data_IF_389986941501
#
_entry.id   IF_389986941501
#
_cell.length_a   1.000
_cell.length_b   1.000
_cell.length_c   1.000
_cell.angle_alpha   90.00
_cell.angle_beta   90.00
_cell.angle_gamma   90.00
#
_symmetry.space_group_name_H-M   'P 1'
#
loop_
_entity.id
_entity.type
_entity.pdbx_description
1 polymer ?
#
# COMPACT_ATOMS: atom_id res chain seq x y z
N UNK A 1 45.98 -16.50 0.14
CA UNK A 1 44.69 -17.13 -0.42
C UNK A 1 43.65 -15.96 -0.38
N UNK A 2 42.63 -15.70 -1.35
CA UNK A 2 41.56 -14.95 -0.92
C UNK A 2 40.75 -15.82 -0.86
N UNK A 3 39.77 -15.67 0.11
CA UNK A 3 38.37 -16.74 0.59
C UNK A 3 37.47 -16.11 0.97
N UNK A 4 35.88 -16.45 -0.23
CA UNK A 4 35.20 -15.81 -0.70
C UNK A 4 34.12 -16.99 0.26
N UNK A 5 33.76 -16.65 1.36
CA UNK A 5 32.33 -16.85 1.54
C UNK A 5 30.96 -16.41 1.66
N UNK A 6 29.88 -17.41 0.74
CA UNK A 6 28.64 -16.92 0.60
C UNK A 6 28.69 -15.77 -0.27
N UNK A 7 29.26 -15.57 -0.93
CA UNK A 7 28.85 -14.44 -2.20
C UNK A 7 27.64 -14.30 -2.70
N UNK A 8 26.91 -13.20 -2.95
CA UNK A 8 26.08 -13.13 -3.99
C UNK A 8 26.74 -12.50 -5.14
N UNK A 9 26.08 -13.59 -6.53
CA UNK A 9 26.44 -13.11 -7.87
C UNK A 9 25.78 -12.25 -8.35
N UNK A 10 26.12 -11.29 -8.83
CA UNK A 10 25.18 -9.84 -9.36
C UNK A 10 26.03 -10.04 -10.63
N UNK A 11 24.87 -10.26 -11.94
CA UNK A 11 24.61 -9.97 -13.39
C UNK A 11 25.37 -11.05 -13.93
N UNK A 12 25.53 -12.43 -13.48
CA UNK A 12 26.07 -13.59 -13.35
C UNK A 12 25.18 -15.36 -14.27
N UNK A 13 23.64 -14.38 -14.21
CA UNK A 13 23.25 -15.81 -14.41
C UNK A 13 22.61 -16.80 -15.41
N UNK A 14 22.85 -15.89 -16.54
CA UNK A 14 22.92 -16.21 -17.93
C UNK A 14 24.25 -16.75 -18.50
N UNK A 15 25.86 -16.20 -17.97
CA UNK A 15 27.07 -16.96 -18.23
C UNK A 15 26.96 -17.93 -17.16
N UNK A 16 26.56 -18.28 -15.74
CA UNK A 16 26.48 -19.39 -15.04
C UNK A 16 25.49 -20.19 -15.29
N UNK A 17 24.41 -20.07 -16.24
CA UNK A 17 23.49 -21.12 -16.57
C UNK A 17 24.14 -21.72 -18.15
N UNK A 18 24.94 -21.34 -18.69
CA UNK A 18 25.71 -21.61 -20.00
C UNK A 18 26.90 -22.32 -19.33
N UNK A 19 27.42 -21.76 -18.40
CA UNK A 19 28.86 -22.87 -18.11
C UNK A 19 28.07 -23.79 -17.55
N UNK A 20 26.97 -24.01 -16.63
CA UNK A 20 26.31 -25.29 -16.08
C UNK A 20 26.10 -26.07 -16.88
N UNK A 21 25.28 -25.67 -17.81
CA UNK A 21 25.12 -26.37 -19.06
C UNK A 21 26.12 -27.40 -19.95
N UNK A 22 27.07 -26.47 -20.24
CA UNK A 22 28.37 -27.15 -20.54
C UNK A 22 29.16 -27.63 -20.04
N UNK A 23 29.34 -27.66 -18.80
CA UNK A 23 30.01 -28.91 -18.06
C UNK A 23 29.12 -30.15 -17.95
N UNK A 24 27.66 -29.86 -17.83
CA UNK A 24 26.84 -31.14 -17.98
C UNK A 24 27.10 -31.77 -19.31
N UNK A 25 27.45 -31.05 -20.45
CA UNK A 25 27.47 -31.77 -21.97
C UNK A 25 28.87 -32.42 -21.63
N UNK A 26 29.61 -31.72 -20.29
CA UNK A 26 30.97 -32.67 -20.56
C UNK A 26 31.96 -31.74 -21.93
N UNK A 27 31.76 -30.62 -22.06
CA UNK A 27 32.53 -29.75 -22.73
C UNK A 27 33.88 -29.03 -22.52
N UNK A 28 34.75 -29.29 -22.76
CA UNK A 28 36.42 -28.72 -22.26
C UNK A 28 35.82 -26.81 -21.86
N UNK A 29 35.96 -26.27 -20.63
CA UNK A 29 35.61 -25.14 -20.12
C UNK A 29 37.22 -24.74 -19.99
N UNK A 30 38.54 -25.37 -20.35
CA UNK A 30 39.81 -24.67 -19.56
C UNK A 30 40.22 -23.80 -20.29
N UNK A 31 39.66 -22.91 -21.47
CA UNK A 31 40.05 -22.36 -22.54
C UNK A 31 39.09 -21.25 -22.04
N UNK A 32 38.09 -21.51 -21.48
CA UNK A 32 37.46 -20.19 -20.88
C UNK A 32 37.65 -19.45 -20.05
N UNK A 33 37.97 -18.07 -20.27
CA UNK A 33 38.46 -17.29 -18.94
C UNK A 33 37.41 -16.68 -18.57
N UNK A 34 37.32 -16.04 -17.25
CA UNK A 34 35.75 -15.46 -16.85
C UNK A 34 36.68 -13.90 -15.88
N UNK A 35 36.01 -12.72 -16.33
CA UNK A 35 36.40 -11.41 -15.32
C UNK A 35 35.37 -11.55 -14.46
N UNK A 36 35.80 -11.86 -13.37
CA UNK A 36 35.35 -11.68 -12.13
C UNK A 36 35.55 -10.42 -11.66
N UNK A 37 34.65 -9.52 -11.49
CA UNK A 37 34.73 -8.30 -9.85
C UNK A 37 34.63 -8.52 -8.87
N UNK A 38 34.82 -8.68 -7.50
CA UNK A 38 34.59 -8.66 -6.49
C UNK A 38 34.71 -7.37 -6.08
N UNK A 39 33.46 -7.08 -5.04
CA UNK A 39 33.39 -6.11 -4.20
C UNK A 39 32.76 -6.86 -3.33
N UNK A 40 33.80 -5.63 -2.27
CA UNK A 40 32.94 -5.95 -0.02
C UNK A 40 32.78 -4.87 -0.16
N UNK A 41 31.69 -4.99 0.58
CA UNK A 41 30.78 -3.98 1.48
C UNK A 41 30.27 -4.09 2.66
N UNK A 42 30.08 -3.74 3.63
CA UNK A 42 29.34 -4.16 4.87
C UNK A 42 27.92 -3.08 4.52
N UNK A 43 28.55 -2.06 3.69
CA UNK A 43 27.22 -0.86 3.41
C UNK A 43 25.67 -1.55 2.04
N UNK A 44 24.76 -1.46 2.86
CA UNK A 44 23.27 -2.46 2.04
C UNK A 44 22.89 -1.21 1.10
N UNK A 45 23.24 -0.13 1.27
CA UNK A 45 22.59 1.08 0.35
C UNK A 45 23.99 0.67 -0.89
N UNK A 46 25.17 0.80 -0.68
CA UNK A 46 26.15 0.34 -1.89
C UNK A 46 25.51 -0.64 -2.27
N UNK A 47 25.60 -1.47 -1.56
CA UNK A 47 25.47 -3.31 -2.09
C UNK A 47 24.36 -2.65 -3.37
N UNK A 48 23.14 -2.38 -2.74
CA UNK A 48 21.82 -2.42 -3.62
C UNK A 48 22.08 -1.48 -4.94
N UNK A 49 22.82 0.05 -4.57
CA UNK A 49 23.28 0.49 -6.08
C UNK A 49 24.50 0.25 -6.78
N UNK A 50 25.15 -1.03 -6.73
CA UNK A 50 25.47 -2.23 -7.22
C UNK A 50 25.11 -2.87 -8.09
N UNK A 51 24.20 -3.53 -7.38
CA UNK A 51 23.25 -4.45 -8.38
C UNK A 51 22.34 -3.68 -9.59
N UNK A 52 21.81 -2.59 -8.83
CA UNK A 52 21.32 -1.63 -9.68
C UNK A 52 21.91 -1.08 -11.39
N UNK A 53 22.85 -0.52 -11.00
CA UNK A 53 23.95 -0.03 -11.49
C UNK A 53 24.76 -1.20 -12.50
N UNK A 54 24.77 -2.40 -12.27
CA UNK A 54 25.20 -3.91 -12.90
C UNK A 54 24.22 -4.23 -13.48
N UNK A 55 23.05 -4.24 -13.34
CA UNK A 55 21.98 -4.63 -14.42
C UNK A 55 21.13 -3.99 -15.43
N UNK A 56 22.23 -3.42 -15.97
CA UNK A 56 21.67 -2.29 -17.34
C UNK A 56 20.18 -2.84 -17.96
N UNK A 57 20.63 -3.61 -18.54
CA UNK A 57 19.29 -4.50 -19.42
C UNK A 57 17.82 -4.65 -18.90
N UNK A 58 18.27 -5.18 -17.33
CA UNK A 58 16.65 -5.13 -16.62
C UNK A 58 16.80 -4.27 -15.25
N UNK A 59 16.40 -3.41 -15.08
CA UNK A 59 16.29 -2.32 -13.76
C UNK A 59 15.74 -3.35 -13.17
N UNK A 60 16.44 -3.95 -11.62
CA UNK A 60 16.05 -4.37 -10.22
C UNK A 60 14.94 -3.49 -9.82
N UNK A 61 13.73 -3.70 -9.50
CA UNK A 61 13.22 -3.02 -8.59
C UNK A 61 13.44 -2.96 -7.06
N UNK A 62 12.86 -2.12 -6.54
CA UNK A 62 13.39 -2.20 -4.71
C UNK A 62 12.51 -3.42 -4.49
N UNK A 63 11.46 -3.46 -4.67
CA UNK A 63 10.30 -4.86 -3.81
C UNK A 63 11.55 -6.07 -4.40
N UNK A 64 12.39 -6.38 -5.71
CA UNK A 64 12.93 -7.32 -5.53
C UNK A 64 13.98 -7.37 -5.06
N UNK A 65 14.49 -6.61 -4.25
CA UNK A 65 15.07 -6.36 -3.41
C UNK A 65 14.84 -6.55 -1.38
N UNK A 66 13.80 -6.10 -1.31
CA UNK A 66 13.02 -6.74 -0.44
C UNK A 66 12.72 -7.87 -0.39
N UNK A 67 12.24 -8.60 -1.51
CA UNK A 67 12.16 -10.34 -1.41
C UNK A 67 13.32 -10.85 -1.28
N UNK A 68 14.22 -10.33 -1.39
CA UNK A 68 16.00 -11.21 -1.08
C UNK A 68 16.02 -11.58 0.98
N UNK A 69 15.67 -10.09 1.56
CA UNK A 69 15.25 -10.11 2.92
C UNK A 69 15.28 -11.60 3.85
N UNK A 70 15.77 -11.72 4.84
CA UNK A 70 15.55 -12.95 5.51
C UNK A 70 14.10 -12.85 6.11
N UNK A 71 13.75 -12.25 6.53
CA UNK A 71 12.22 -12.43 6.87
C UNK A 71 10.73 -12.89 5.78
N UNK A 72 10.90 -11.98 4.34
CA UNK A 72 9.75 -12.55 3.21
C UNK A 72 10.13 -14.32 3.51
N UNK A 73 11.78 -14.87 3.13
CA UNK A 73 11.64 -16.17 3.14
C UNK A 73 11.42 -17.16 4.38
N UNK A 74 11.35 -16.33 5.83
CA UNK A 74 10.93 -17.07 6.74
C UNK A 74 9.39 -17.18 6.97
N UNK A 75 8.89 -15.82 6.01
CA UNK A 75 7.60 -15.81 5.93
C UNK A 75 6.78 -16.97 4.82
N UNK A 76 7.74 -16.97 3.79
CA UNK A 76 7.17 -18.18 2.77
C UNK A 76 7.42 -19.71 3.47
N UNK A 77 8.26 -19.59 4.05
CA UNK A 77 8.73 -21.15 4.73
C UNK A 77 7.10 -21.10 5.70
N UNK A 78 6.89 -20.35 6.93
CA UNK A 78 5.97 -20.38 7.88
C UNK A 78 4.60 -20.55 6.98
N UNK A 79 4.35 -19.80 5.73
CA UNK A 79 3.21 -19.83 4.86
C UNK A 79 2.93 -21.03 4.35
N UNK A 80 3.80 -21.47 4.17
CA UNK A 80 3.75 -23.53 3.41
C UNK A 80 4.05 -24.43 4.56
N UNK A 81 4.04 -23.85 5.64
CA UNK A 81 4.21 -24.70 6.73
C UNK A 81 3.08 -24.89 7.83
N UNK A 82 2.16 -23.41 7.64
CA UNK A 82 1.39 -23.70 8.64
C UNK A 82 -0.07 -23.94 7.96
N UNK A 83 -0.68 -24.58 9.41
CA UNK A 83 -1.60 -26.24 8.97
C UNK A 83 -2.30 -25.74 10.42
N UNK A 84 -3.28 -25.04 9.38
CA UNK A 84 -4.91 -24.88 10.17
C UNK A 84 -6.16 -25.54 9.47
N UNK A 85 -7.38 -24.94 10.28
CA UNK A 85 -8.63 -25.70 9.78
C UNK A 85 -8.78 -24.76 8.37
N UNK A 86 -8.32 -24.34 7.29
CA UNK A 86 -8.31 -23.91 6.56
C UNK A 86 -9.20 -24.67 5.56
N UNK A 87 -10.48 -24.32 4.93
CA UNK A 87 -10.87 -24.57 3.52
C UNK A 87 -9.78 -24.74 2.16
N UNK A 88 -9.17 -23.98 2.02
CA UNK A 88 -8.27 -23.61 0.83
C UNK A 88 -6.55 -23.20 1.74
N UNK A 89 -5.61 -23.98 1.01
CA UNK A 89 -4.18 -23.25 1.43
C UNK A 89 -4.21 -22.35 0.74
N UNK A 90 -3.23 -21.46 1.36
CA UNK A 90 -2.57 -20.32 0.75
C UNK A 90 -0.95 -20.60 0.58
N UNK A 91 -0.99 -19.50 -0.87
CA UNK A 91 0.28 -19.21 -0.62
C UNK A 91 1.12 -17.66 -1.20
N UNK A 92 2.77 -17.85 -0.67
CA UNK A 92 2.94 -16.47 -0.33
C UNK A 92 4.41 -16.42 -1.99
N UNK A 93 3.62 -15.36 -2.77
CA UNK A 93 4.57 -15.63 -4.38
C UNK A 93 5.73 -14.46 -4.01
N UNK A 94 6.78 -14.90 -3.09
CA UNK A 94 7.57 -13.57 -2.83
C UNK A 94 8.39 -13.21 -4.30
N UNK A 95 8.29 -14.06 -5.29
CA UNK A 95 9.07 -13.82 -6.64
C UNK A 95 8.05 -13.88 -7.47
N UNK A 96 7.87 -12.75 -8.92
CA UNK A 96 6.86 -12.93 -9.65
C UNK A 96 7.10 -14.08 -9.94
N UNK A 97 6.23 -14.75 -10.53
CA UNK A 97 5.65 -16.34 -11.55
C UNK A 97 6.37 -17.06 -10.60
N UNK A 98 6.64 -17.53 -9.04
CA UNK A 98 7.66 -18.38 -8.69
C UNK A 98 6.25 -19.57 -8.27
N UNK A 99 5.64 -19.56 -8.80
CA UNK A 99 4.71 -20.63 -8.47
C UNK A 99 3.73 -21.08 -9.56
N UNK A 100 4.40 -20.34 -10.96
CA UNK A 100 3.68 -20.07 -12.70
C UNK A 100 3.63 -21.92 -13.27
N UNK A 101 4.63 -22.67 -12.52
CA UNK A 101 5.01 -23.58 -13.79
C UNK A 101 4.18 -25.17 -12.42
N UNK A 102 3.61 -24.46 -11.47
CA UNK A 102 2.69 -25.50 -10.34
C UNK A 102 1.33 -25.93 -10.86
N UNK A 103 0.71 -26.79 -11.84
CA UNK A 103 -0.54 -26.74 -11.93
C UNK A 103 -1.84 -26.61 -11.02
N UNK A 104 -1.51 -27.32 -10.02
CA UNK A 104 -2.26 -27.37 -8.35
C UNK A 104 -1.94 -26.53 -7.84
N UNK A 105 -1.06 -25.17 -7.73
CA UNK A 105 -1.49 -23.74 -7.01
C UNK A 105 -2.69 -22.53 -8.10
N UNK A 106 -3.78 -22.46 -7.61
CA UNK A 106 -4.40 -21.67 -8.44
C UNK A 106 -4.12 -19.96 -7.92
N UNK A 107 -4.60 -19.12 -8.82
CA UNK A 107 -4.16 -17.83 -9.16
C UNK A 107 -4.77 -17.54 -7.48
N UNK A 108 -6.32 -17.94 -7.39
CA UNK A 108 -7.08 -17.57 -6.26
C UNK A 108 -6.41 -17.62 -4.37
N UNK A 109 -5.47 -18.61 -4.61
CA UNK A 109 -4.53 -19.11 -3.79
C UNK A 109 -3.42 -17.80 -3.18
N UNK A 110 -2.96 -17.48 -4.53
CA UNK A 110 -1.41 -16.64 -4.20
C UNK A 110 -1.55 -15.32 -3.36
N UNK A 111 -0.68 -14.82 -2.92
CA UNK A 111 -0.67 -13.25 -2.35
C UNK A 111 0.70 -12.96 -2.35
N UNK A 112 1.26 -12.02 -2.77
CA UNK A 112 2.63 -11.52 -3.39
C UNK A 112 2.72 -10.23 -1.94
N UNK A 113 4.29 -9.95 -2.30
CA UNK A 113 4.61 -8.56 -1.91
C UNK A 113 3.74 -7.42 -1.86
N UNK A 114 3.73 -7.02 -3.68
CA UNK A 114 2.25 -5.90 -3.33
C UNK A 114 1.70 -5.90 -2.96
N UNK A 115 0.20 -6.71 -2.72
CA UNK A 115 -0.48 -6.97 -1.96
C UNK A 115 -0.37 -7.36 -0.32
N UNK A 116 0.69 -7.85 0.10
CA UNK A 116 0.95 -8.01 1.27
C UNK A 116 1.20 -6.42 2.26
N UNK A 117 2.23 -5.70 1.30
CA UNK A 117 2.50 -4.19 1.75
C UNK A 117 1.55 -3.74 1.44
N UNK A 118 0.23 -3.42 0.94
CA UNK A 118 -0.63 -2.79 0.71
C UNK A 118 -1.46 -2.85 2.09
N UNK A 119 -2.16 -4.27 1.83
CA UNK A 119 -3.35 -4.44 2.70
C UNK A 119 -2.90 -4.61 4.49
N UNK A 120 -1.35 -4.85 4.69
CA UNK A 120 -0.73 -4.33 5.47
C UNK A 120 -0.43 -2.82 5.77
N UNK A 121 -0.48 -2.11 5.73
CA UNK A 121 -0.44 -0.57 5.51
C UNK A 121 -1.84 -0.44 5.94
N UNK A 122 -2.77 -0.95 5.34
CA UNK A 122 -4.52 -0.49 5.34
C UNK A 122 -4.78 -1.22 6.53
N UNK A 123 -4.87 -2.82 7.07
CA UNK A 123 -5.28 -3.19 8.31
C UNK A 123 -4.52 -3.43 9.51
N UNK A 124 -3.03 -3.55 9.21
CA UNK A 124 -2.25 -2.94 9.96
C UNK A 124 -2.11 -1.63 10.96
N UNK A 125 -1.33 -0.84 9.52
CA UNK A 125 -1.44 0.55 10.39
C UNK A 125 -2.28 1.37 10.23
N UNK A 126 -3.64 1.07 9.66
CA UNK A 126 -4.44 2.03 9.91
C UNK A 126 -4.78 2.73 8.93
N UNK A 127 -3.54 2.57 7.53
CA UNK A 127 -3.69 3.79 6.22
C UNK A 127 -4.55 3.30 5.02
N UNK A 128 -5.28 3.02 5.11
CA UNK A 128 -6.23 2.27 4.24
C UNK A 128 -6.66 3.64 3.11
N UNK A 129 -6.09 4.66 3.31
CA UNK A 129 -6.18 5.91 2.40
C UNK A 129 -4.53 6.08 1.28
N UNK A 130 -3.86 5.65 2.08
CA UNK A 130 -2.33 4.93 1.26
C UNK A 130 -1.94 3.93 0.55
N UNK A 131 -3.37 2.87 0.89
CA UNK A 131 -2.48 1.56 0.51
C UNK A 131 -2.95 1.47 -1.06
N UNK A 132 -3.06 2.44 -1.93
CA UNK A 132 -3.45 2.17 -2.89
C UNK A 132 -1.83 2.05 -3.38
N UNK A 133 -1.16 3.12 -3.09
CA UNK A 133 0.24 3.39 -3.40
C UNK A 133 1.00 2.55 -4.27
N UNK A 134 1.97 2.44 -4.73
CA UNK A 134 2.92 2.13 -5.46
C UNK A 134 4.16 1.33 -4.43
N UNK A 135 4.17 -0.17 -4.08
CA UNK A 135 4.67 -0.76 -3.51
C UNK A 135 5.70 -0.51 -2.73
N UNK A 136 6.65 -0.21 -3.35
CA UNK A 136 8.50 1.17 -3.73
C UNK A 136 8.08 2.16 -2.65
N UNK A 137 7.01 2.74 -2.91
CA UNK A 137 6.97 3.96 -1.95
C UNK A 137 6.37 3.71 -0.86
N UNK A 138 5.44 2.37 -0.58
CA UNK A 138 4.76 2.07 0.78
C UNK A 138 6.51 1.44 1.56
N UNK A 139 7.45 0.77 0.99
CA UNK A 139 8.43 0.09 1.27
C UNK A 139 9.45 0.80 1.91
N UNK A 140 9.61 2.42 0.80
CA UNK A 140 10.38 3.45 1.73
C UNK A 140 9.96 4.33 2.96
N UNK A 141 8.58 4.19 2.92
CA UNK A 141 7.54 5.25 4.07
C UNK A 141 7.90 4.16 4.88
N UNK A 142 7.12 3.18 5.15
CA UNK A 142 7.02 2.10 6.45
C UNK A 142 7.89 1.26 6.71
N UNK A 143 9.54 1.33 6.11
CA UNK A 143 10.54 0.46 6.04
C UNK A 143 10.83 0.01 7.89
N UNK A 144 10.39 1.01 8.45
CA UNK A 144 10.92 0.70 10.29
C UNK A 144 9.29 -0.41 10.59
N UNK A 145 8.19 0.01 10.40
CA UNK A 145 7.01 -0.23 10.77
C UNK A 145 6.39 -1.37 10.00
N UNK A 146 6.97 -2.21 9.10
CA UNK A 146 6.63 -3.19 8.07
C UNK A 146 7.33 -4.24 7.56
N UNK A 147 7.34 -5.54 7.90
CA UNK A 147 8.39 -6.64 7.21
C UNK A 147 9.79 -6.59 8.34
N UNK A 148 9.75 -6.03 9.75
CA UNK A 148 11.01 -6.05 10.61
C UNK A 148 10.96 -7.38 10.77
N UNK A 149 12.56 -7.62 10.95
CA UNK A 149 13.18 -8.83 11.53
C UNK A 149 13.00 -9.51 13.07
N UNK A 150 12.23 -8.26 13.53
CA UNK A 150 11.35 -8.91 14.96
C UNK A 150 10.19 -9.21 14.96
N UNK A 151 9.81 -9.26 14.04
CA UNK A 151 8.17 -8.88 13.33
C UNK A 151 7.81 -10.70 13.57
N UNK A 152 6.62 -10.70 14.21
CA UNK A 152 5.78 -12.33 13.92
C UNK A 152 5.24 -12.68 12.55
N UNK A 153 5.56 -13.78 11.77
CA UNK A 153 5.14 -13.86 11.00
C UNK A 153 3.18 -13.81 10.53
N UNK A 154 2.74 -14.51 12.01
CA UNK A 154 1.32 -14.46 11.90
C UNK A 154 0.31 -12.97 11.82
N UNK A 155 0.73 -12.01 12.28
CA UNK A 155 0.04 -10.92 11.69
C UNK A 155 -0.32 -10.50 10.50
N UNK A 156 1.19 -11.16 9.50
CA UNK A 156 1.25 -11.03 8.03
C UNK A 156 0.14 -11.80 7.38
N UNK A 157 0.28 -13.20 7.72
CA UNK A 157 -0.60 -13.88 7.67
C UNK A 157 -1.81 -14.15 7.35
N UNK A 158 -2.29 -13.43 8.90
CA UNK A 158 -3.49 -13.10 9.16
C UNK A 158 -4.05 -12.08 7.66
N UNK A 159 -3.19 -11.21 7.50
CA UNK A 159 -3.67 -10.20 6.75
C UNK A 159 -3.60 -10.81 5.27
N UNK A 160 -2.83 -11.37 4.76
CA UNK A 160 -2.75 -12.19 3.48
C UNK A 160 -3.89 -13.54 3.48
N UNK A 161 -4.42 -13.98 4.38
CA UNK A 161 -5.79 -14.82 4.39
C UNK A 161 -6.80 -14.25 4.47
N UNK A 162 -7.21 -13.42 5.26
CA UNK A 162 -8.64 -12.40 5.45
C UNK A 162 -8.60 -11.42 4.23
N UNK A 163 -7.32 -11.40 3.20
CA UNK A 163 -7.68 -10.37 1.55
C UNK A 163 -8.16 -11.54 0.97
N UNK A 164 -7.76 -13.03 0.77
CA UNK A 164 -8.14 -13.93 -0.12
C UNK A 164 -9.57 -14.38 0.12
N UNK A 165 -9.63 -14.25 1.42
CA UNK A 165 -11.13 -14.48 1.73
C UNK A 165 -12.18 -13.17 1.32
N UNK A 166 -12.01 -11.92 1.18
CA UNK A 166 -12.39 -11.25 0.95
C UNK A 166 -12.76 -11.12 -0.95
N UNK A 167 -11.34 -11.43 -1.57
CA UNK A 167 -11.46 -11.82 -2.88
C UNK A 167 -12.42 -12.77 -3.67
N UNK A 168 -12.74 -14.12 -2.51
CA UNK A 168 -13.90 -14.91 -2.55
C UNK A 168 -14.90 -14.68 -2.96
N UNK A 169 -15.03 -13.82 -1.41
CA UNK A 169 -16.36 -13.01 -1.04
C UNK A 169 -16.94 -12.06 -2.16
N UNK A 170 -16.03 -11.50 -2.82
CA UNK A 170 -15.97 -10.34 -3.97
C UNK A 170 -16.68 -11.21 -4.64
N UNK A 171 -15.78 -12.48 -5.28
CA UNK A 171 -15.96 -12.83 -6.84
C UNK A 171 -17.02 -13.72 -6.33
N UNK A 172 -17.35 -14.66 -5.98
CA UNK A 172 -18.62 -14.75 -5.72
C UNK A 172 -20.23 -14.29 -5.53
N UNK A 173 -19.89 -12.58 -5.65
CA UNK A 173 -21.06 -11.62 -5.13
C UNK A 173 -21.76 -11.78 -3.93
N UNK A 174 -21.23 -12.57 -3.05
CA UNK A 174 -21.43 -12.24 -1.67
C UNK A 174 -21.56 -10.69 -1.11
N UNK A 175 -20.46 -10.50 -1.74
CA UNK A 175 -19.76 -8.67 -1.56
C UNK A 175 -19.96 -8.03 -2.53
N UNK A 176 -20.98 -7.30 -2.67
CA UNK A 176 -21.30 -5.91 -4.04
C UNK A 176 -19.75 -5.68 -4.28
N UNK A 177 -19.06 -5.65 -5.85
CA UNK A 177 -18.36 -4.97 -6.48
C UNK A 177 -17.98 -3.70 -6.11
N UNK A 178 -18.91 -2.82 -5.28
CA UNK A 178 -18.67 -1.56 -4.90
C UNK A 178 -17.44 -1.67 -3.91
N UNK A 179 -17.33 -2.19 -3.14
CA UNK A 179 -16.26 -2.65 -2.26
C UNK A 179 -14.39 -2.89 -2.91
N UNK A 180 -15.30 -3.33 -3.99
CA UNK A 180 -13.42 -3.45 -4.84
C UNK A 180 -12.53 -2.54 -4.89
N UNK A 181 -12.72 -1.21 -4.48
CA UNK A 181 -12.06 0.08 -4.47
C UNK A 181 -11.62 0.02 -3.12
N UNK A 182 -12.51 -0.13 -1.93
CA UNK A 182 -12.14 0.11 -0.61
C UNK A 182 -11.85 -1.19 -0.03
N UNK A 183 -11.70 -2.04 -0.29
CA UNK A 183 -10.80 -3.52 0.29
C UNK A 183 -9.88 -3.34 1.67
N UNK A 184 -8.78 -2.32 1.09
CA UNK A 184 -7.63 -1.59 2.50
C UNK A 184 -9.11 -1.25 3.71
N UNK A 185 -10.07 -0.25 3.28
CA UNK A 185 -10.70 -0.04 4.41
C UNK A 185 -11.43 -1.37 5.03
N UNK A 186 -12.42 -1.93 4.37
CA UNK A 186 -12.68 -2.88 5.39
C UNK A 186 -11.88 -3.78 5.66
N UNK A 187 -11.05 -4.16 5.13
CA UNK A 187 -9.57 -4.83 5.95
C UNK A 187 -9.30 -4.28 7.34
N UNK A 188 -9.38 -3.19 7.22
CA UNK A 188 -9.55 -2.17 8.89
C UNK A 188 -10.06 -1.92 9.55
N UNK A 189 -11.72 -1.93 9.13
CA UNK A 189 -12.63 -2.32 9.76
C UNK A 189 -12.46 -3.35 10.55
N UNK A 190 -12.79 -4.22 9.89
CA UNK A 190 -12.65 -6.22 9.76
C UNK A 190 -11.61 -6.28 11.04
N UNK A 191 -10.57 -5.62 10.73
CA UNK A 191 -9.19 -5.93 11.59
C UNK A 191 -9.59 -5.34 13.35
N UNK A 192 -10.00 -3.86 12.96
CA UNK A 192 -10.38 -3.30 14.55
C UNK A 192 -11.05 -4.33 14.83
N UNK A 193 -12.56 -4.59 14.42
CA UNK A 193 -13.25 -5.44 15.06
C UNK A 193 -13.10 -6.81 15.79
N UNK A 194 -12.45 -7.13 15.63
CA UNK A 194 -11.63 -8.63 16.22
C UNK A 194 -10.75 -8.63 16.94
N UNK A 195 -9.77 -7.53 16.31
CA UNK A 195 -8.24 -7.73 17.17
C UNK A 195 -8.64 -6.31 18.46
N UNK A 196 -9.27 -5.06 17.81
CA UNK A 196 -9.28 -4.07 18.51
C UNK A 196 -8.32 -2.70 18.25
N UNK A 197 -8.32 -1.91 18.89
CA UNK A 197 -7.59 -0.61 18.28
C UNK A 197 -6.10 -0.76 18.28
N UNK A 198 -5.41 -1.37 18.79
CA UNK A 198 -3.59 -1.06 18.07
C UNK A 198 -3.22 -2.37 18.01
N UNK A 199 -2.76 -2.91 16.95
CA UNK A 199 -1.55 -4.15 17.64
C UNK A 199 -0.11 -3.91 18.27
N UNK A 200 0.68 -4.14 18.98
CA UNK A 200 1.32 -4.21 19.32
C UNK A 200 2.59 -4.95 18.84
N UNK A 201 2.97 -4.51 17.62
CA UNK A 201 4.33 -5.33 16.85
C UNK A 201 5.54 -5.95 17.63
N UNK A 202 5.89 -4.82 18.95
CA UNK A 202 6.89 -5.07 19.55
C UNK A 202 6.83 -6.32 20.24
N UNK A 203 5.89 -6.76 20.64
CA UNK A 203 5.42 -8.00 21.49
C UNK A 203 4.63 -8.96 21.07
N UNK A 204 5.80 -10.09 20.15
CA UNK A 204 5.16 -11.44 19.71
C UNK A 204 3.75 -11.81 20.14
N UNK A 205 4.03 -12.35 21.78
CA UNK A 205 2.83 -13.09 22.31
C UNK A 205 1.58 -11.91 22.10
N UNK A 206 1.47 -10.86 22.08
CA UNK A 206 0.22 -9.50 22.13
C UNK A 206 -0.15 -9.78 20.20
N UNK A 207 1.09 -9.44 19.60
CA UNK A 207 0.68 -9.67 17.98
C UNK A 207 0.02 -10.96 17.68
N UNK A 208 0.66 -12.03 18.19
CA UNK A 208 -0.19 -13.20 17.56
C UNK A 208 -1.21 -13.51 18.38
N UNK A 209 -1.64 -13.31 19.63
CA UNK A 209 -2.91 -13.00 20.27
C UNK A 209 -3.97 -12.46 19.12
N UNK A 210 -3.63 -11.05 18.90
CA UNK A 210 -3.80 -10.42 17.77
C UNK A 210 -4.55 -11.53 16.56
N UNK A 211 -3.54 -11.70 15.71
CA UNK A 211 -3.76 -12.30 14.60
C UNK A 211 -4.72 -13.60 14.91
N UNK A 212 -4.88 -14.32 15.84
CA UNK A 212 -5.46 -15.72 16.56
C UNK A 212 -6.90 -15.14 16.37
N UNK A 213 -7.57 -13.69 16.86
CA UNK A 213 -8.68 -13.30 17.00
C UNK A 213 -9.67 -13.19 15.65
N UNK A 214 -8.53 -12.40 14.59
CA UNK A 214 -8.83 -11.91 13.29
C UNK A 214 -8.91 -13.43 12.07
N UNK A 215 -7.90 -14.03 12.71
CA UNK A 215 -8.07 -15.73 12.02
C UNK A 215 -9.21 -16.52 12.41
N UNK A 216 -9.77 -16.76 13.34
CA UNK A 216 -10.45 -17.34 14.42
C UNK A 216 -12.09 -16.70 13.56
N UNK A 217 -12.05 -15.41 13.23
CA UNK A 217 -13.41 -14.81 12.64
C UNK A 217 -13.03 -14.79 11.00
N UNK A 218 -11.97 -15.48 10.82
CA UNK A 218 -11.94 -15.63 9.19
C UNK A 218 -11.67 -16.93 8.59
N UNK A 219 -11.41 -17.90 9.49
CA UNK A 219 -11.37 -19.41 8.49
C UNK A 219 -12.74 -19.99 8.21
N UNK A 220 -13.53 -20.07 9.03
CA UNK A 220 -15.22 -20.36 8.34
C UNK A 220 -15.71 -19.44 6.99
N UNK A 221 -15.84 -19.54 6.30
CA UNK A 221 -16.60 -18.68 5.37
C UNK A 221 -17.64 -18.16 6.04
N UNK A 222 -18.55 -19.06 6.37
CA UNK A 222 -20.04 -18.25 6.93
C UNK A 222 -19.49 -17.54 8.15
N UNK A 223 -18.39 -17.46 8.97
CA UNK A 223 -18.40 -16.53 10.28
C UNK A 223 -17.57 -15.18 9.03
N UNK A 224 -17.06 -15.47 8.53
CA UNK A 224 -15.82 -14.75 7.52
C UNK A 224 -16.98 -13.90 7.26
N UNK A 225 -18.23 -14.10 6.59
CA UNK A 225 -18.79 -13.58 6.06
C UNK A 225 -19.90 -12.71 6.68
N UNK A 226 -20.25 -12.72 7.69
CA UNK A 226 -21.27 -12.35 9.23
C UNK A 226 -19.92 -10.98 9.71
N UNK A 227 -18.79 -11.24 9.50
CA UNK A 227 -17.84 -10.24 10.09
C UNK A 227 -17.53 -9.27 9.10
N UNK A 228 -17.37 -9.51 8.03
CA UNK A 228 -17.44 -8.56 6.89
C UNK A 228 -18.90 -8.08 6.58
N UNK A 229 -20.12 -8.62 6.90
CA UNK A 229 -21.36 -7.51 6.50
C UNK A 229 -21.35 -6.75 7.47
N UNK A 230 -21.05 -6.73 9.01
CA UNK A 230 -20.57 -5.97 10.19
C UNK A 230 -19.29 -4.73 9.69
N UNK A 231 -18.20 -5.22 9.17
CA UNK A 231 -17.58 -4.53 8.58
C UNK A 231 -18.59 -3.81 7.45
N UNK A 232 -18.85 -3.86 6.37
CA UNK A 232 -19.54 -3.47 5.33
C UNK A 232 -20.81 -2.48 6.02
N UNK A 233 -21.73 -2.69 7.32
CA UNK A 233 -22.19 -1.60 8.41
C UNK A 233 -21.61 -1.23 8.68
N UNK A 234 -20.68 -0.60 9.37
CA UNK A 234 -19.48 0.23 9.68
C UNK A 234 -19.10 1.26 8.67
N UNK A 235 -18.77 0.16 7.66
CA UNK A 235 -18.14 1.52 6.48
C UNK A 235 -19.54 2.46 5.80
N UNK A 236 -20.59 1.99 5.53
CA UNK A 236 -21.70 2.21 4.98
C UNK A 236 -22.30 3.72 5.92
N UNK A 237 -22.49 3.28 7.37
CA UNK A 237 -22.50 4.71 8.37
C UNK A 237 -21.62 5.92 8.02
N UNK A 238 -20.64 5.35 8.13
CA UNK A 238 -19.78 6.10 7.81
C UNK A 238 -19.68 6.80 6.14
N UNK A 239 -20.18 6.18 5.29
CA UNK A 239 -20.60 6.76 4.04
C UNK A 239 -21.58 7.74 4.18
N UNK A 240 -22.61 7.52 4.68
CA UNK A 240 -23.87 7.88 5.10
C UNK A 240 -23.30 9.41 5.80
N UNK A 241 -22.51 9.24 6.76
CA UNK A 241 -22.17 10.48 7.43
C UNK A 241 -21.62 11.36 6.71
N UNK A 242 -20.48 10.72 5.80
CA UNK A 242 -19.91 11.82 4.82
C UNK A 242 -20.82 12.52 3.92
N UNK A 243 -21.52 11.54 3.31
CA UNK A 243 -22.26 12.27 2.12
C UNK A 243 -23.22 13.85 3.01
N UNK A 244 -24.25 13.25 3.94
CA UNK A 244 -25.18 13.67 4.61
C UNK A 244 -24.95 14.69 5.48
N UNK A 245 -24.31 14.65 6.40
CA UNK A 245 -23.25 15.47 7.17
C UNK A 245 -22.17 16.51 6.95
N UNK A 246 -21.56 15.92 6.24
CA UNK A 246 -20.35 16.70 5.67
C UNK A 246 -20.72 17.33 4.08
N UNK A 247 -21.69 16.76 3.77
CA UNK A 247 -22.06 17.17 2.25
C UNK A 247 -20.83 16.87 1.31
N UNK A 248 -19.79 15.81 1.31
CA UNK A 248 -18.92 15.14 0.17
C UNK A 248 -18.97 14.08 -0.38
N UNK A 249 -18.42 14.63 -1.61
CA UNK A 249 -18.74 13.94 -2.59
C UNK A 249 -18.08 12.17 -2.50
N UNK A 250 -19.12 10.90 -2.64
CA UNK A 250 -18.63 9.68 -2.41
C UNK A 250 -17.37 9.39 -2.86
N UNK A 251 -17.12 9.90 -4.07
CA UNK A 251 -15.85 9.89 -5.26
C UNK A 251 -14.65 10.45 -4.32
N UNK A 252 -14.61 11.06 -2.93
CA UNK A 252 -12.95 11.76 -2.32
C UNK A 252 -12.75 10.34 -1.71
N UNK A 253 -13.77 9.50 -1.09
CA UNK A 253 -13.67 8.88 0.23
C UNK A 253 -12.60 7.87 0.28
N UNK A 254 -12.02 7.41 -0.77
CA UNK A 254 -11.02 6.47 -0.83
C UNK A 254 -9.55 6.82 -0.76
N UNK A 255 -9.57 8.09 -1.18
CA UNK A 255 -8.03 8.92 -0.56
C UNK A 255 -8.55 9.98 0.72
N UNK A 256 -9.27 10.14 0.72
CA UNK A 256 -9.48 11.30 2.12
C UNK A 256 -8.81 10.58 3.61
N UNK A 257 -7.75 10.94 4.01
CA UNK A 257 -7.00 10.68 5.64
C UNK A 257 -8.67 10.82 6.61
N UNK A 258 -9.27 12.09 6.03
CA UNK A 258 -10.41 12.27 6.53
C UNK A 258 -11.36 10.87 7.06
N UNK A 259 -11.58 10.63 5.97
CA UNK A 259 -12.59 9.11 6.00
C UNK A 259 -12.19 7.98 6.66
N UNK A 260 -10.46 7.71 6.53
CA UNK A 260 -10.14 7.23 7.40
C UNK A 260 -10.22 7.42 9.02
N UNK A 261 -10.06 8.35 9.51
CA UNK A 261 -10.22 9.09 10.75
C UNK A 261 -11.98 9.25 11.25
N UNK A 262 -12.89 9.24 10.63
CA UNK A 262 -14.41 9.05 10.56
C UNK A 262 -14.73 7.56 10.69
N UNK A 263 -14.01 6.99 10.15
CA UNK A 263 -14.44 5.25 10.37
C UNK A 263 -13.66 5.30 12.00
N UNK A 264 -12.64 5.54 12.30
CA UNK A 264 -11.84 5.33 13.62
C UNK A 264 -12.60 5.43 14.83
N UNK A 265 -12.64 7.07 14.37
CA UNK A 265 -13.88 8.02 15.26
C UNK A 265 -15.23 7.48 15.72
N UNK A 266 -15.80 7.14 15.32
CA UNK A 266 -16.58 6.07 15.11
C UNK A 266 -16.96 5.01 15.45
N UNK A 267 -15.73 4.03 15.25
CA UNK A 267 -15.82 2.85 16.20
C UNK A 267 -15.33 2.60 17.42
N UNK A 268 -14.71 3.87 17.38
CA UNK A 268 -14.30 4.36 19.04
C UNK A 268 -15.27 4.52 19.94
N UNK A 269 -16.77 5.01 19.01
CA UNK A 269 -17.47 5.65 19.81
C UNK A 269 -17.75 7.19 20.36
N UNK A 270 -16.44 7.81 19.79
CA UNK A 270 -15.77 9.46 19.88
C UNK A 270 -16.76 9.97 19.41
N UNK A 271 -17.88 11.53 20.31
CA UNK A 271 -18.81 12.12 19.38
C UNK A 271 -18.08 13.00 18.59
N UNK A 272 -18.70 12.77 17.32
CA UNK A 272 -18.15 13.62 15.96
C UNK A 272 -18.60 15.01 15.61
N UNK A 273 -18.97 15.86 16.32
CA UNK A 273 -19.38 17.06 16.55
C UNK A 273 -17.47 17.97 16.73
N UNK A 274 -16.67 17.70 17.36
CA UNK A 274 -15.43 18.23 17.06
C UNK A 274 -14.70 17.95 16.03
N UNK A 275 -14.66 16.78 15.37
CA UNK A 275 -14.74 16.31 13.79
C UNK A 275 -15.13 17.29 12.80
N UNK A 276 -16.28 17.05 13.07
CA UNK A 276 -17.52 18.08 12.11
C UNK A 276 -16.90 19.65 12.45
N UNK A 277 -16.50 19.74 12.98
CA UNK A 277 -16.06 21.70 13.40
C UNK A 277 -14.62 21.86 12.97
N UNK A 278 -13.43 20.54 13.49
CA UNK A 278 -12.56 20.68 12.35
C UNK A 278 -12.64 20.51 10.90
N UNK A 279 -13.45 19.93 10.62
CA UNK A 279 -13.49 19.84 9.27
C UNK A 279 -14.37 20.88 8.74
N UNK A 280 -15.43 21.27 9.16
CA UNK A 280 -15.85 22.55 8.80
C UNK A 280 -14.80 23.61 8.24
N UNK A 281 -14.24 24.10 9.17
CA UNK A 281 -12.87 24.42 9.19
C UNK A 281 -11.66 24.28 8.05
N UNK A 282 -11.68 23.26 7.84
CA UNK A 282 -10.69 22.46 7.03
C UNK A 282 -11.27 22.64 5.11
N UNK A 283 -13.18 22.75 5.24
CA UNK A 283 -13.66 23.07 3.95
C UNK A 283 -14.22 25.06 4.08
N UNK A 284 -13.69 25.17 4.98
CA UNK A 284 -14.60 26.89 4.71
C UNK A 284 -13.65 27.51 3.62
N UNK A 285 -14.17 28.19 3.23
CA UNK A 285 -14.13 28.78 1.86
C UNK A 285 -13.00 30.02 2.70
N UNK A 286 -11.69 29.42 1.94
CA UNK A 286 -10.67 30.53 1.46
C UNK A 286 -10.79 31.42 1.08
N UNK A 287 -9.97 32.46 1.19
CA UNK A 287 -9.96 33.58 0.10
C UNK A 287 -8.29 33.43 0.20
N UNK A 288 -7.37 34.11 -1.19
CA UNK A 288 -6.49 34.08 -1.45
C UNK A 288 -5.90 34.79 -2.86
N UNK A 289 -4.91 35.38 -3.37
CA UNK A 289 -4.30 35.71 -4.56
C UNK A 289 -3.57 34.80 -5.42
N UNK A 290 -4.00 34.40 -7.02
CA UNK A 290 -3.10 33.56 -7.74
C UNK A 290 -2.07 34.19 -8.04
N UNK A 291 -1.01 33.92 -7.89
CA UNK A 291 0.26 33.76 -8.05
C UNK A 291 0.66 33.66 -9.14
N UNK A 292 0.85 32.46 -9.42
CA UNK A 292 1.31 31.85 -10.58
C UNK A 292 0.46 31.03 -11.69
N UNK A 293 0.80 31.15 -13.03
CA UNK A 293 -0.14 30.07 -13.90
C UNK A 293 0.69 29.42 -15.02
N UNK A 294 0.56 28.12 -15.50
CA UNK A 294 1.53 27.26 -16.33
C UNK A 294 0.68 26.73 -16.83
N UNK A 295 1.16 27.08 -18.03
CA UNK A 295 0.56 26.19 -19.42
C UNK A 295 1.58 24.49 -19.68
N UNK A 296 0.62 23.61 -19.28
CA UNK A 296 2.11 22.39 -19.96
C UNK A 296 1.35 21.17 -20.22
N UNK A 297 1.63 20.20 -21.23
CA UNK A 297 1.03 19.03 -21.63
C UNK A 297 -0.80 19.55 -21.65
N UNK A 298 -0.95 20.39 -22.21
CA UNK A 298 -2.36 20.83 -22.46
C UNK A 298 -3.58 20.90 -21.38
N UNK A 299 -3.35 21.28 -19.94
CA UNK A 299 -3.72 21.25 -18.89
C UNK A 299 -3.50 22.55 -18.11
N UNK A 300 -3.55 23.51 -17.90
CA UNK A 300 -3.31 24.75 -17.74
C UNK A 300 -3.59 24.35 -15.66
N UNK A 301 -2.56 24.72 -15.27
CA UNK A 301 -2.72 25.03 -13.50
C UNK A 301 -2.15 25.99 -13.11
N UNK A 302 -2.13 25.94 -11.28
CA UNK A 302 -1.24 27.28 -10.99
C UNK A 302 -0.99 27.16 -9.02
N UNK A 303 -1.37 27.90 -8.86
CA UNK A 303 -1.03 28.49 -7.28
C UNK A 303 -1.72 29.34 -7.20
N UNK A 304 -2.32 29.32 -6.16
CA UNK A 304 -2.91 30.45 -5.09
C UNK A 304 -2.11 30.77 -3.31
N UNK A 305 -2.02 32.19 -2.77
CA UNK A 305 -1.32 32.38 -2.24
C UNK A 305 -2.37 32.27 -1.35
N UNK A 306 -2.75 31.73 -0.33
CA UNK A 306 -4.34 31.83 0.67
C UNK A 306 -3.26 32.98 2.04
N UNK A 307 -4.82 34.05 2.47
CA UNK A 307 -4.28 34.83 3.10
C UNK A 307 -3.97 33.86 4.83
N UNK A 308 -3.39 32.91 4.93
CA UNK A 308 -3.14 32.36 5.89
C UNK A 308 -1.62 32.24 5.57
N UNK A 309 -1.04 32.47 4.39
CA UNK A 309 0.17 32.45 3.91
C UNK A 309 0.71 31.19 3.28
N UNK A 310 -0.18 29.86 3.15
CA UNK A 310 0.16 28.80 2.84
C UNK A 310 -0.24 29.04 1.24
N UNK A 311 0.75 28.47 0.40
CA UNK A 311 0.63 28.00 -1.04
C UNK A 311 -0.37 26.83 -2.04
N UNK A 312 -1.26 26.81 -2.24
CA UNK A 312 -2.63 26.04 -2.77
C UNK A 312 -2.30 25.96 -4.31
N UNK A 313 -2.02 24.74 -4.75
CA UNK A 313 -2.20 24.06 -6.07
C UNK A 313 -3.66 24.35 -6.74
N UNK A 314 -3.95 24.57 -7.82
CA UNK A 314 -4.84 24.53 -8.76
C UNK A 314 -4.64 23.87 -10.31
N UNK A 315 -5.77 23.03 -10.75
CA UNK A 315 -5.67 22.70 -12.21
C UNK A 315 -6.79 22.79 -12.86
N UNK A 316 -6.85 22.57 -14.14
CA UNK A 316 -7.93 23.13 -14.93
C UNK A 316 -8.58 21.58 -14.76
N UNK A 317 -8.54 20.31 -14.41
CA UNK A 317 -9.04 18.91 -14.38
C UNK A 317 -9.95 19.03 -13.14
N UNK A 318 -9.72 19.72 -11.67
CA UNK A 318 -10.89 19.98 -11.26
C UNK A 318 -11.68 21.54 -10.92
N UNK A 319 -11.32 22.09 -12.11
CA UNK A 319 -11.62 23.44 -12.34
C UNK A 319 -11.88 23.98 -13.73
N UNK A 320 -12.95 22.62 -14.32
CA UNK A 320 -13.11 23.28 -16.23
C UNK A 320 -13.28 24.52 -16.23
N UNK A 321 -14.43 24.86 -15.71
CA UNK A 321 -14.94 26.33 -15.86
C UNK A 321 -14.12 27.33 -16.42
N UNK A 322 -12.67 27.28 -14.96
CA UNK A 322 -12.07 28.66 -15.04
C UNK A 322 -11.18 28.73 -16.15
N UNK A 323 -11.06 30.45 -16.29
CA UNK A 323 -10.35 31.15 -17.38
C UNK A 323 -8.96 31.31 -17.10
N UNK A 324 -8.28 30.58 -16.76
CA UNK A 324 -7.06 30.69 -16.49
C UNK A 324 -6.37 31.70 -17.01
N UNK A 325 -6.68 32.26 -18.49
CA UNK A 325 -5.85 33.33 -19.09
C UNK A 325 -5.89 34.68 -18.13
N UNK A 326 -6.64 35.14 -17.82
CA UNK A 326 -7.16 35.90 -16.71
C UNK A 326 -7.31 35.84 -15.65
N UNK A 327 -6.73 34.57 -14.52
CA UNK A 327 -6.69 34.70 -13.29
C UNK A 327 -5.44 35.31 -12.37
N UNK A 328 -4.34 35.52 -13.29
CA UNK A 328 -3.34 35.75 -12.31
C UNK A 328 -3.25 37.19 -11.66
N UNK A 329 -2.93 37.05 -10.57
CA UNK A 329 -3.57 38.00 -9.37
C UNK A 329 -4.29 38.90 -9.28
N UNK A 330 -5.76 37.63 -9.39
CA UNK A 330 -7.03 37.78 -9.23
C UNK A 330 -7.00 37.80 -7.87
N UNK A 331 -7.93 38.10 -6.78
CA UNK A 331 -8.51 37.36 -5.67
C UNK A 331 -9.71 36.68 -5.89
N UNK A 332 -9.60 35.37 -5.16
CA UNK A 332 -10.53 34.47 -5.54
C UNK A 332 -10.66 34.07 -4.09
N UNK A 333 -11.72 33.47 -3.98
CA UNK A 333 -12.66 32.59 -2.86
C UNK A 333 -12.33 30.62 -3.38
N UNK A 334 -12.37 29.83 -2.34
CA UNK A 334 -12.00 28.53 -3.21
C UNK A 334 -12.15 27.63 -1.74
N UNK A 335 -12.31 26.49 -1.83
CA UNK A 335 -12.26 25.25 -1.21
C UNK A 335 -10.99 24.23 -1.29
N UNK A 336 -10.54 23.94 -0.39
CA UNK A 336 -8.61 23.77 -0.14
C UNK A 336 -9.47 21.88 0.05
N UNK A 337 -8.56 20.57 -0.53
CA UNK A 337 -8.72 19.51 -0.22
C UNK A 337 -7.70 19.49 1.16
N UNK A 338 -7.36 18.23 1.66
CA UNK A 338 -6.24 17.62 2.76
C UNK A 338 -5.00 17.59 1.90
N UNK A 339 -3.95 18.03 2.75
CA UNK A 339 -2.64 18.07 2.63
C UNK A 339 -2.96 16.24 2.48
N UNK A 340 -2.10 16.35 0.99
CA UNK A 340 -1.96 14.58 1.05
C UNK A 340 -0.84 14.00 1.27
N UNK A 341 -0.44 12.43 0.78
CA UNK A 341 0.77 12.20 1.54
C UNK A 341 2.04 12.79 1.02
N UNK A 342 2.18 13.69 0.63
CA UNK A 342 3.22 15.08 0.36
C UNK A 342 3.32 16.13 1.15
N UNK A 343 2.29 16.20 1.81
CA UNK A 343 2.14 17.69 2.27
C UNK A 343 1.61 18.88 1.65
N UNK A 344 0.19 18.32 0.74
CA UNK A 344 -0.02 19.11 -0.73
C UNK A 344 -0.97 19.44 -0.60
N UNK A 345 -1.96 20.67 -0.97
CA UNK A 345 -2.98 20.94 -0.86
C UNK A 345 -3.40 21.12 -2.25
N UNK A 346 -4.57 21.04 -2.84
CA UNK A 346 -5.14 21.28 -3.98
C UNK A 346 -6.32 22.18 -3.50
N UNK A 347 -6.55 23.14 -4.74
CA UNK A 347 -7.77 23.69 -5.02
C UNK A 347 -9.10 23.45 -5.73
N UNK A 348 -10.36 23.74 -4.92
CA UNK A 348 -11.74 23.54 -6.37
C UNK A 348 -12.53 24.43 -5.88
N UNK A 349 -13.59 24.79 -6.35
CA UNK A 349 -14.61 25.59 -6.86
C UNK A 349 -14.41 26.59 -6.58
N UNK A 350 -13.03 27.29 -7.39
CA UNK A 350 -12.73 28.50 -7.78
C UNK A 350 -13.67 29.72 -7.57
N UNK A 351 -14.04 30.43 -7.49
CA UNK A 351 -14.57 31.80 -7.73
C UNK A 351 -13.60 32.99 -7.77
N UNK A 352 -14.01 33.68 -9.15
CA UNK A 352 -13.13 34.95 -9.08
C UNK A 352 -13.96 36.10 -8.09
N UNK A 353 -13.36 36.99 -7.08
CA UNK A 353 -13.77 37.40 -6.38
C UNK A 353 -13.65 39.11 -7.17
N UNK A 354 -14.81 39.98 -7.52
CA UNK A 354 -14.79 41.23 -8.04
C UNK A 354 -14.20 41.88 -7.71
#
# INVERSE_FOLDING_TARGET
MLEIENPQIVNGCQSSYLLFNANKQKMDLSKISIVVKIISTNNSDLSNEIVRGTNRQNIVMEEAFECTRQFHKNFEQFVNDYVADFPDKIYYERRAKQYADNPNIKQYQKFNLHNLTQFYVGAILQHPEKAHLHESYLLKKYRSQIFCDKHSNLPYFAVAYTFLTLEKLIREKTITNYFIKYKAHLLMIYFRLLGGKKIDMTNERAADKYAQNILKGTYKIEDAKVNFEKAIEVFRNCEKYWTQNLHKSPHLMKEAQIFTELIIKMMDGITLEPLRQELQKLTSVRQGVVKRIFYSGGRPFGFISSENGEEVFFSSRRNPNLKFKTLKDKKVEFNATLKDGKDRMQAYNIKVLS
#
